data_IF_889341175664
#
_entry.id   IF_889341175664
#
_cell.length_a   1.000
_cell.length_b   1.000
_cell.length_c   1.000
_cell.angle_alpha   90.00
_cell.angle_beta   90.00
_cell.angle_gamma   90.00
#
_symmetry.space_group_name_H-M   'P 1'
#
loop_
_entity.id
_entity.type
_entity.pdbx_description
1 polymer ?
#
# COMPACT_ATOMS: atom_id res chain seq x y z
N UNK A 1 8.43 12.83 -23.07
CA UNK A 1 7.81 10.99 -23.96
C UNK A 1 6.60 11.19 -24.29
N UNK A 2 6.00 10.71 -25.76
CA UNK A 2 5.04 10.63 -26.40
C UNK A 2 3.89 9.65 -25.02
N UNK A 3 3.24 10.16 -24.77
CA UNK A 3 2.80 9.02 -23.19
C UNK A 3 1.80 8.08 -24.46
N UNK A 4 1.29 8.58 -25.76
CA UNK A 4 -0.03 8.13 -26.30
C UNK A 4 0.74 6.63 -27.02
N UNK A 5 2.08 6.43 -27.46
CA UNK A 5 2.62 5.53 -27.82
C UNK A 5 2.58 4.01 -26.84
N UNK A 6 1.91 4.40 -25.17
CA UNK A 6 1.77 3.67 -24.66
C UNK A 6 0.52 2.88 -24.07
N UNK A 7 -0.62 4.20 -25.02
CA UNK A 7 -1.56 3.65 -24.89
C UNK A 7 -2.38 2.81 -25.69
N UNK A 8 -4.00 1.98 -24.87
CA UNK A 8 -4.09 0.88 -25.21
C UNK A 8 -5.61 0.65 -24.38
N UNK A 9 -6.49 0.09 -25.13
CA UNK A 9 -7.95 -0.34 -24.86
C UNK A 9 -7.94 -1.06 -23.41
N UNK A 10 -8.24 -0.73 -22.61
CA UNK A 10 -8.36 -1.44 -21.32
C UNK A 10 -9.82 -1.50 -20.77
N UNK A 11 -10.83 -2.78 -21.18
CA UNK A 11 -11.95 -2.48 -20.70
C UNK A 11 -12.13 -2.81 -18.99
N UNK A 12 -13.40 -1.56 -18.03
CA UNK A 12 -12.97 -1.34 -16.96
C UNK A 12 -12.95 -2.39 -16.32
N UNK A 13 -14.07 -3.64 -16.43
CA UNK A 13 -14.08 -5.18 -15.91
C UNK A 13 -13.08 -6.09 -15.71
N UNK A 14 -12.26 -5.61 -16.67
CA UNK A 14 -10.45 -6.67 -16.95
C UNK A 14 -9.81 -6.16 -15.87
N UNK A 15 -10.05 -4.77 -14.77
CA UNK A 15 -9.27 -4.47 -13.85
C UNK A 15 -10.00 -5.18 -12.68
N UNK A 16 -8.92 -6.28 -12.07
CA UNK A 16 -9.29 -7.08 -10.65
C UNK A 16 -9.44 -6.06 -9.54
N UNK A 17 -10.49 -6.57 -8.66
CA UNK A 17 -10.02 -5.62 -7.69
C UNK A 17 -10.04 -6.08 -6.19
N UNK A 18 -9.52 -7.72 -6.76
CA UNK A 18 -9.33 -8.56 -5.74
C UNK A 18 -8.53 -10.02 -6.55
N UNK A 19 -7.42 -10.35 -5.84
CA UNK A 19 -7.00 -11.19 -6.47
C UNK A 19 -7.73 -12.58 -6.05
N UNK A 20 -7.17 -13.32 -7.25
CA UNK A 20 -7.31 -15.20 -7.57
C UNK A 20 -7.22 -15.82 -6.26
N UNK A 21 -8.43 -16.80 -5.85
CA UNK A 21 -8.06 -17.69 -4.85
C UNK A 21 -7.79 -19.08 -5.35
N UNK A 22 -7.11 -19.72 -5.34
CA UNK A 22 -6.13 -19.30 -4.84
C UNK A 22 -4.83 -18.83 -5.82
N UNK A 23 -4.01 -18.19 -5.03
CA UNK A 23 -3.47 -16.60 -5.46
C UNK A 23 -2.59 -17.26 -6.86
N UNK A 24 -1.91 -18.66 -6.94
CA UNK A 24 -1.46 -19.44 -8.06
C UNK A 24 -1.89 -19.34 -8.74
N UNK A 25 -3.51 -19.41 -9.06
CA UNK A 25 -4.16 -19.50 -10.05
C UNK A 25 -4.47 -18.19 -11.01
N UNK A 26 -3.49 -17.09 -10.67
CA UNK A 26 -3.67 -16.31 -11.73
C UNK A 26 -2.97 -16.61 -13.34
N UNK A 27 -3.77 -16.16 -14.38
CA UNK A 27 -3.10 -16.21 -15.13
C UNK A 27 -1.42 -15.34 -15.32
N UNK A 28 -0.87 -16.32 -16.01
CA UNK A 28 0.65 -15.76 -16.22
C UNK A 28 0.87 -15.53 -17.92
N UNK A 29 1.22 -14.54 -18.41
CA UNK A 29 1.84 -14.55 -20.02
C UNK A 29 3.18 -14.47 -20.22
N UNK A 30 3.48 -15.62 -20.81
CA UNK A 30 4.51 -15.24 -20.98
C UNK A 30 4.92 -15.16 -22.33
N UNK A 31 6.21 -14.10 -22.55
CA UNK A 31 6.30 -13.67 -23.85
C UNK A 31 7.84 -13.95 -23.88
N UNK A 32 7.94 -14.47 -25.23
CA UNK A 32 9.20 -14.65 -26.18
C UNK A 32 9.36 -13.70 -26.92
N UNK A 33 10.22 -13.10 -27.87
CA UNK A 33 10.63 -12.07 -29.10
C UNK A 33 9.37 -12.88 -29.90
N UNK A 34 9.14 -14.26 -30.32
CA UNK A 34 8.10 -14.28 -31.44
C UNK A 34 6.75 -15.07 -31.11
N UNK A 35 6.57 -15.53 -29.87
CA UNK A 35 5.59 -16.00 -29.31
C UNK A 35 4.73 -15.51 -27.84
N UNK A 36 3.70 -15.40 -27.59
CA UNK A 36 3.17 -15.73 -26.43
C UNK A 36 2.49 -16.49 -26.19
N UNK A 37 2.26 -17.18 -24.90
CA UNK A 37 2.10 -18.66 -24.29
C UNK A 37 1.53 -18.25 -22.95
N UNK A 38 -0.21 -18.41 -22.54
CA UNK A 38 -0.61 -18.10 -21.64
C UNK A 38 -0.68 -19.34 -20.95
N UNK A 39 -0.36 -19.03 -19.61
CA UNK A 39 0.07 -20.23 -18.49
C UNK A 39 -0.77 -19.40 -17.33
N UNK A 40 -0.77 -20.59 -15.86
CA UNK A 40 -0.64 -19.92 -14.44
C UNK A 40 0.39 -19.61 -13.97
N UNK A 41 0.84 -18.67 -12.60
CA UNK A 41 1.15 -18.14 -11.82
C UNK A 41 2.08 -19.66 -11.13
N UNK A 42 1.24 -20.53 -11.08
CA UNK A 42 1.74 -22.29 -10.97
C UNK A 42 2.83 -22.51 -11.55
N UNK A 43 2.77 -22.79 -12.81
CA UNK A 43 3.39 -23.02 -13.83
C UNK A 43 4.84 -22.25 -14.08
N UNK A 44 5.05 -21.15 -13.20
CA UNK A 44 6.29 -20.57 -12.98
C UNK A 44 7.43 -21.64 -12.72
N UNK A 45 7.24 -22.28 -11.82
CA UNK A 45 8.49 -23.35 -11.62
C UNK A 45 8.97 -24.36 -13.33
N UNK A 46 8.26 -24.38 -14.13
CA UNK A 46 9.01 -25.28 -15.17
C UNK A 46 9.42 -24.10 -16.39
N UNK A 47 9.45 -22.83 -16.08
CA UNK A 47 10.73 -22.01 -16.61
C UNK A 47 11.47 -21.71 -15.93
N UNK A 48 12.20 -22.54 -14.40
CA UNK A 48 12.98 -22.46 -13.76
C UNK A 48 14.38 -23.43 -13.95
N UNK A 49 15.60 -22.73 -13.88
CA UNK A 49 16.55 -23.72 -13.99
C UNK A 49 17.57 -24.21 -12.50
N UNK A 50 17.82 -25.24 -11.91
CA UNK A 50 19.03 -25.07 -11.19
C UNK A 50 19.84 -23.77 -11.18
N UNK A 51 19.83 -23.01 -9.91
CA UNK A 51 20.90 -22.07 -10.37
C UNK A 51 20.31 -20.83 -10.36
N UNK A 52 19.13 -20.22 -11.24
CA UNK A 52 18.81 -19.57 -10.78
C UNK A 52 18.49 -18.51 -9.62
N UNK A 53 17.82 -17.58 -9.96
CA UNK A 53 17.34 -16.57 -8.27
C UNK A 53 16.66 -15.48 -8.96
N UNK A 54 15.56 -15.52 -8.10
CA UNK A 54 14.09 -14.65 -7.72
C UNK A 54 14.58 -14.07 -6.62
N UNK A 55 14.53 -12.67 -6.64
CA UNK A 55 14.75 -11.50 -5.61
C UNK A 55 13.10 -11.24 -5.40
N UNK A 56 12.41 -10.82 -4.26
CA UNK A 56 11.49 -10.73 -3.66
C UNK A 56 11.74 -9.25 -2.81
N UNK A 57 10.49 -8.19 -2.77
CA UNK A 57 10.76 -7.69 -1.91
C UNK A 57 9.85 -7.93 -0.73
N UNK A 58 10.71 -7.53 0.55
CA UNK A 58 9.91 -8.30 1.61
C UNK A 58 9.68 -7.34 2.52
N UNK A 59 9.07 -6.20 1.89
CA UNK A 59 8.41 -5.17 2.78
C UNK A 59 7.19 -5.83 3.30
N UNK A 60 6.63 -5.33 4.29
CA UNK A 60 5.24 -5.15 4.78
C UNK A 60 4.53 -4.02 4.78
N UNK A 61 3.35 -4.38 4.03
CA UNK A 61 2.40 -2.76 4.15
C UNK A 61 2.02 -2.81 5.33
N UNK A 62 2.13 -1.24 5.76
CA UNK A 62 1.50 -0.58 7.10
C UNK A 62 0.08 -0.14 6.44
N UNK A 63 -0.94 0.01 7.47
CA UNK A 63 -2.09 0.94 7.37
C UNK A 63 -2.10 1.98 7.25
N UNK A 64 -1.12 2.92 5.84
CA UNK A 64 -0.95 4.11 5.92
C UNK A 64 -2.26 5.04 5.64
N UNK A 65 -3.48 4.80 5.78
CA UNK A 65 -4.75 5.50 5.03
C UNK A 65 -5.55 5.96 6.75
N UNK A 66 -4.94 7.21 7.26
CA UNK A 66 -5.39 7.72 8.52
C UNK A 66 -6.99 8.73 8.29
N UNK A 67 -8.00 8.54 9.19
CA UNK A 67 -9.22 9.12 9.41
C UNK A 67 -8.87 10.04 10.33
N UNK A 68 -9.58 11.96 9.85
CA UNK A 68 -8.74 12.87 10.80
C UNK A 68 -9.95 14.29 10.71
N UNK A 69 -9.82 14.97 11.44
CA UNK A 69 -10.59 15.97 11.68
C UNK A 69 -9.93 17.01 11.92
N UNK A 70 -9.68 17.86 10.85
CA UNK A 70 -9.31 19.55 11.49
C UNK A 70 -9.72 20.52 12.04
N UNK A 71 -9.84 21.50 13.06
CA UNK A 71 -10.20 22.51 13.60
C UNK A 71 -9.56 23.63 13.20
N UNK A 72 -10.48 24.58 12.44
CA UNK A 72 -10.47 25.82 12.94
C UNK A 72 -11.23 26.73 13.24
N UNK A 73 -11.22 27.50 14.65
CA UNK A 73 -12.68 28.20 14.93
C UNK A 73 -13.43 27.35 14.90
N UNK A 74 -14.59 27.43 14.55
CA UNK A 74 -15.97 26.80 14.33
C UNK A 74 -15.91 25.86 12.77
N UNK A 75 -14.48 26.16 12.32
CA UNK A 75 -14.67 25.25 10.95
C UNK A 75 -14.16 23.85 11.14
N UNK A 76 -15.04 22.96 11.12
CA UNK A 76 -14.65 21.74 10.97
C UNK A 76 -14.26 21.10 9.50
N UNK A 77 -13.22 20.46 9.34
CA UNK A 77 -13.28 19.27 8.37
C UNK A 77 -13.00 18.04 8.31
N UNK A 78 -13.65 17.18 7.85
CA UNK A 78 -12.63 15.87 7.33
C UNK A 78 -11.59 15.63 6.50
N UNK A 79 -10.32 14.82 7.08
CA UNK A 79 -9.25 14.75 6.22
C UNK A 79 -8.81 13.28 6.56
N UNK A 80 -8.95 12.96 5.27
CA UNK A 80 -8.06 11.40 4.78
C UNK A 80 -6.25 11.90 4.19
N UNK A 81 -5.49 11.04 5.21
CA UNK A 81 -4.23 11.19 4.96
C UNK A 81 -3.64 10.09 4.58
N UNK A 82 -2.95 9.48 3.52
CA UNK A 82 -2.70 8.62 3.03
C UNK A 82 -1.06 9.02 3.36
N UNK A 83 -0.04 8.27 4.64
CA UNK A 83 1.36 8.31 4.58
C UNK A 83 2.13 7.97 3.49
N UNK A 84 3.41 8.59 2.82
CA UNK A 84 3.75 7.77 1.63
C UNK A 84 5.37 7.73 1.98
N UNK A 85 5.45 8.85 3.01
CA UNK A 85 7.07 8.81 3.49
C UNK A 85 7.09 8.67 4.80
N UNK A 86 8.46 8.07 5.52
CA UNK A 86 9.03 8.45 6.90
C UNK A 86 10.16 9.39 6.24
N UNK A 87 10.50 10.86 7.25
CA UNK A 87 11.10 11.64 6.76
C UNK A 87 11.75 12.05 8.15
N UNK A 88 11.30 11.23 9.49
CA UNK A 88 11.85 11.44 10.95
C UNK A 88 11.25 10.37 11.97
N UNK A 89 11.90 10.44 12.79
CA UNK A 89 10.56 9.66 13.88
C UNK A 89 9.32 10.21 13.92
N UNK A 90 8.66 11.40 14.03
CA UNK A 90 7.48 11.77 14.28
C UNK A 90 7.20 12.27 12.68
N UNK A 91 8.15 12.24 11.37
CA UNK A 91 7.76 12.92 10.78
C UNK A 91 7.35 12.32 9.05
N UNK A 92 6.29 12.43 8.57
CA UNK A 92 5.89 12.01 7.29
C UNK A 92 5.13 12.99 6.52
N UNK A 93 5.58 12.54 5.22
CA UNK A 93 4.61 13.17 3.89
C UNK A 93 3.39 12.26 3.80
N UNK A 94 2.49 13.08 3.09
CA UNK A 94 0.89 12.21 3.06
C UNK A 94 0.36 13.24 1.78
N UNK A 95 -0.33 12.06 0.99
CA UNK A 95 -1.23 12.50 0.46
C UNK A 95 -2.32 13.12 1.06
N UNK A 96 -2.82 14.24 1.13
CA UNK A 96 -4.25 14.61 2.06
C UNK A 96 -5.04 14.70 0.54
N UNK A 97 -6.56 14.09 1.57
CA UNK A 97 -7.95 14.76 0.64
C UNK A 97 -9.17 14.99 1.60
N UNK A 98 -9.42 16.21 1.35
CA UNK A 98 -9.10 17.26 0.31
C UNK A 98 -8.07 18.10 0.80
N UNK A 99 -6.72 17.84 0.50
CA UNK A 99 -5.73 18.58 0.57
C UNK A 99 -5.88 20.23 0.53
N UNK A 100 -6.61 20.58 -0.44
CA UNK A 100 -6.98 22.16 -0.30
C UNK A 100 -7.24 23.01 0.85
N UNK A 101 -7.99 22.11 2.13
CA UNK A 101 -8.51 22.23 3.27
C UNK A 101 -7.55 22.48 4.49
N UNK A 102 -6.25 22.39 4.20
CA UNK A 102 -5.42 22.02 4.85
C UNK A 102 -4.30 23.34 4.34
N UNK A 103 -3.86 23.93 5.35
CA UNK A 103 -2.52 24.92 5.54
C UNK A 103 -1.58 24.48 6.40
N UNK A 104 -0.57 25.15 6.13
CA UNK A 104 0.63 25.21 7.43
C UNK A 104 0.14 25.97 8.90
N UNK A 105 0.49 25.03 9.59
CA UNK A 105 0.46 25.09 11.25
C UNK A 105 -1.50 24.68 11.33
N UNK A 106 -2.01 24.17 10.93
CA UNK A 106 -3.34 23.35 10.82
C UNK A 106 -2.98 22.04 11.79
N UNK A 107 -3.89 21.67 12.77
CA UNK A 107 -3.64 20.91 13.39
C UNK A 107 -4.91 19.52 13.33
N UNK A 108 -4.42 18.39 12.92
CA UNK A 108 -5.31 17.52 12.38
C UNK A 108 -5.52 16.29 13.52
N UNK A 109 -6.61 16.20 14.12
CA UNK A 109 -6.97 14.84 15.19
C UNK A 109 -7.02 13.50 14.39
N UNK A 110 -6.28 12.54 14.10
CA UNK A 110 -6.62 11.29 13.66
C UNK A 110 -7.27 10.21 14.53
N UNK A 111 -8.40 9.48 14.11
CA UNK A 111 -9.18 8.67 14.93
C UNK A 111 -10.68 8.37 14.76
N UNK A 112 -10.96 7.97 15.03
CA UNK A 112 -12.79 7.72 14.65
C UNK A 112 -13.37 8.74 15.05
N UNK A 113 -14.12 9.53 14.05
CA UNK A 113 -14.89 9.91 13.82
C UNK A 113 -16.34 9.68 14.72
N UNK A 114 -16.65 8.64 15.73
CA UNK A 114 -17.99 8.13 16.21
C UNK A 114 -18.29 9.19 17.12
N UNK A 115 -19.79 9.49 17.05
CA UNK A 115 -20.20 11.00 17.33
C UNK A 115 -20.85 11.42 18.41
N UNK A 116 -19.21 10.78 19.50
CA UNK A 116 -18.94 11.39 20.74
C UNK A 116 -17.80 12.02 20.70
N UNK A 117 -17.92 12.68 20.85
CA UNK A 117 -16.51 14.06 21.68
C UNK A 117 -15.38 12.91 22.08
N UNK A 118 -16.04 12.22 23.12
CA UNK A 118 -15.39 11.46 24.04
C UNK A 118 -14.49 10.28 24.46
N UNK A 119 -14.22 9.72 23.09
CA UNK A 119 -12.90 8.75 23.14
C UNK A 119 -12.16 9.67 22.26
N UNK A 120 -11.58 10.82 23.37
CA UNK A 120 -10.43 11.62 23.20
C UNK A 120 -8.93 10.70 23.56
N UNK A 121 -8.53 9.93 24.04
CA UNK A 121 -8.11 8.94 24.68
C UNK A 121 -7.32 7.95 23.32
N UNK A 122 -7.98 7.69 22.75
CA UNK A 122 -7.09 7.01 21.14
C UNK A 122 -6.55 8.10 20.31
N UNK A 123 -6.94 9.31 20.12
CA UNK A 123 -6.34 10.38 19.24
C UNK A 123 -4.82 10.08 18.77
N UNK A 124 -4.85 10.35 17.64
CA UNK A 124 -3.29 10.47 17.26
C UNK A 124 -3.25 12.46 16.44
N UNK A 125 -2.83 13.09 17.25
CA UNK A 125 -2.62 14.62 16.87
C UNK A 125 -1.29 15.02 15.64
N UNK A 126 -1.84 15.19 14.56
CA UNK A 126 -0.41 15.92 13.90
C UNK A 126 -0.76 17.03 13.64
N UNK A 127 0.43 18.39 13.55
CA UNK A 127 0.27 19.85 12.72
C UNK A 127 1.02 19.63 11.49
N UNK A 128 0.36 20.73 10.53
CA UNK A 128 1.01 20.50 9.11
C UNK A 128 1.84 21.23 9.10
N UNK A 129 3.21 20.79 8.75
CA UNK A 129 4.60 21.84 8.80
C UNK A 129 4.51 22.24 7.30
N UNK A 130 4.51 21.71 6.10
CA UNK A 130 4.25 21.93 4.99
C UNK A 130 2.87 21.88 4.22
N UNK A 131 2.75 22.33 2.96
CA UNK A 131 2.04 21.74 1.97
C UNK A 131 3.04 22.01 0.54
N UNK A 132 2.92 20.85 -0.35
CA UNK A 132 3.27 21.29 -1.85
C UNK A 132 1.70 20.48 -2.29
N UNK A 133 2.05 20.58 -3.75
CA UNK A 133 0.91 20.53 -4.20
C UNK A 133 0.52 18.83 -4.58
N UNK A 134 -0.39 18.74 -3.68
CA UNK A 134 -1.06 17.39 -3.52
C UNK A 134 -0.59 16.64 -1.88
N UNK A 135 0.80 17.07 -1.54
CA UNK A 135 1.09 16.85 -0.81
C UNK A 135 1.42 17.25 0.83
N UNK A 136 1.29 17.39 1.93
CA UNK A 136 1.61 17.57 3.47
C UNK A 136 2.51 16.72 3.96
N UNK A 137 3.47 18.04 4.40
CA UNK A 137 4.01 17.15 5.74
C UNK A 137 3.72 17.33 6.98
N UNK A 138 3.52 16.11 7.49
CA UNK A 138 2.47 16.11 8.58
C UNK A 138 3.50 15.60 9.98
N UNK A 139 3.74 16.73 11.12
CA UNK A 139 4.71 16.68 12.09
C UNK A 139 3.73 15.77 13.55
N UNK A 140 3.66 14.80 13.48
CA UNK A 140 3.37 13.70 14.70
C UNK A 140 3.53 14.00 16.13
N UNK A 141 2.68 13.94 17.04
CA UNK A 141 2.76 14.56 18.58
C UNK A 141 3.59 13.82 19.27
N UNK A 142 3.71 12.16 18.78
CA UNK A 142 4.67 10.88 19.39
C UNK A 142 5.64 10.74 18.09
N UNK A 143 6.53 9.87 18.81
CA UNK A 143 7.39 9.67 17.78
C UNK A 143 7.65 7.96 17.93
N UNK A 144 8.79 7.06 16.99
CA UNK A 144 8.96 6.11 17.25
C UNK A 144 8.14 5.29 17.21
N UNK A 145 8.27 4.04 18.31
CA UNK A 145 7.07 2.55 18.00
C UNK A 145 6.02 3.26 18.58
N UNK A 146 5.49 4.25 19.52
CA UNK A 146 4.31 4.69 19.92
C UNK A 146 3.25 4.57 19.09
N UNK A 147 3.93 6.29 17.94
CA UNK A 147 3.75 6.20 16.42
C UNK A 147 3.25 4.99 15.67
N UNK A 148 4.45 4.02 15.50
CA UNK A 148 3.95 3.20 14.32
C UNK A 148 2.96 2.63 15.03
N UNK A 149 2.75 1.96 16.54
CA UNK A 149 1.51 1.45 17.15
C UNK A 149 0.12 2.31 17.12
N UNK A 150 0.39 3.32 16.93
CA UNK A 150 -1.18 4.16 17.02
C UNK A 150 -1.48 4.45 15.37
N UNK A 151 -0.20 4.29 14.34
CA UNK A 151 -0.88 4.04 12.61
C UNK A 151 -1.46 2.86 12.57
N UNK A 152 -0.68 1.84 13.17
CA UNK A 152 -1.35 0.16 12.99
C UNK A 152 -2.70 0.22 13.58
N UNK A 153 -3.16 0.96 14.38
CA UNK A 153 -4.61 0.96 15.24
C UNK A 153 -5.55 1.29 14.83
N UNK A 154 -5.02 2.60 13.77
CA UNK A 154 -6.07 3.77 13.57
C UNK A 154 -5.94 3.60 12.03
N UNK A 155 -5.20 3.13 11.25
CA UNK A 155 -4.63 2.99 10.23
C UNK A 155 -6.19 2.10 8.98
N UNK A 156 -6.18 2.68 8.16
CA UNK A 156 -6.70 1.65 7.39
C UNK A 156 -5.54 1.37 5.97
N UNK A 157 -6.05 0.21 5.22
CA UNK A 157 -5.25 -0.54 4.17
C UNK A 157 -5.57 0.66 3.32
N UNK A 158 -4.28 1.23 2.37
CA UNK A 158 -3.88 2.17 1.56
C UNK A 158 -3.88 1.55 0.06
N UNK A 159 -5.29 1.30 -0.28
CA UNK A 159 -6.10 0.43 -1.65
C UNK A 159 -5.31 1.68 -2.25
N UNK A 160 -4.54 1.26 -3.28
CA UNK A 160 -4.77 1.88 -4.81
C UNK A 160 -6.29 2.85 -5.17
N UNK A 161 -5.82 3.77 -5.60
CA UNK A 161 -7.29 4.90 -6.82
C UNK A 161 -8.04 3.75 -6.58
N UNK A 162 -7.91 2.94 -7.80
CA UNK A 162 -8.62 2.28 -8.79
C UNK A 162 -9.03 1.12 -8.16
N UNK A 163 -9.09 0.85 -6.99
CA UNK A 163 -9.60 -0.04 -6.26
C UNK A 163 -11.00 0.63 -5.24
N UNK A 164 -10.05 1.84 -4.45
CA UNK A 164 -11.00 2.13 -3.56
C UNK A 164 -11.92 3.53 -3.84
N UNK A 165 -11.75 3.76 -5.67
CA UNK A 165 -12.84 4.42 -5.78
C UNK A 165 -14.23 3.23 -6.82
N UNK A 166 -14.11 1.89 -6.06
CA UNK A 166 -15.15 1.40 -6.46
C UNK A 166 -15.71 0.75 -5.49
N UNK A 167 -14.73 0.64 -4.20
CA UNK A 167 -15.41 -0.18 -3.03
C UNK A 167 -14.50 0.55 -1.87
N UNK A 168 -14.89 0.13 -0.66
CA UNK A 168 -14.40 0.63 0.40
C UNK A 168 -13.30 -0.37 0.81
N UNK A 169 -12.24 0.08 1.57
CA UNK A 169 -11.52 -1.54 2.57
C UNK A 169 -12.54 -2.10 3.32
N UNK A 170 -12.22 -3.28 3.28
CA UNK A 170 -12.47 -4.64 4.48
C UNK A 170 -11.33 -5.32 5.40
N UNK A 171 -11.55 -6.26 5.80
CA UNK A 171 -11.13 -6.88 6.88
C UNK A 171 -9.91 -8.11 5.97
N UNK A 172 -10.54 -8.24 4.51
CA UNK A 172 -10.12 -9.10 3.98
C UNK A 172 -8.59 -8.08 3.04
N UNK A 173 -8.39 -7.64 2.97
CA UNK A 173 -7.56 -6.27 2.74
C UNK A 173 -6.40 -6.55 3.20
N UNK A 174 -6.72 -6.33 4.22
CA UNK A 174 -4.97 -6.90 5.53
C UNK A 174 -4.74 -7.89 5.21
N UNK A 175 -5.05 -8.72 4.64
CA UNK A 175 -4.47 -10.22 4.29
C UNK A 175 -4.21 -10.10 2.42
N UNK A 176 -5.19 -9.51 2.20
CA UNK A 176 -5.27 -9.54 0.41
C UNK A 176 -3.73 -8.94 -0.02
N UNK A 177 -3.72 -7.89 1.13
CA UNK A 177 -2.76 -6.82 -0.02
C UNK A 177 -0.85 -7.08 1.26
N UNK A 178 -1.00 -8.24 1.40
CA UNK A 178 0.00 -8.61 1.89
C UNK A 178 0.96 -9.96 0.95
N UNK A 179 2.35 -9.79 0.68
CA UNK A 179 2.96 -11.26 0.04
C UNK A 179 2.94 -12.01 1.37
N UNK A 180 3.24 -13.54 0.75
CA UNK A 180 4.00 -14.16 2.01
C UNK A 180 5.14 -13.77 2.29
N UNK A 181 5.80 -13.12 1.84
CA UNK A 181 7.67 -12.51 1.92
C UNK A 181 7.66 -11.59 2.97
N UNK A 182 5.99 -10.88 3.21
CA UNK A 182 6.23 -9.96 4.06
C UNK A 182 6.58 -9.62 5.61
N UNK A 183 7.53 -9.08 5.62
CA UNK A 183 8.61 -9.10 7.05
C UNK A 183 8.85 -7.67 7.56
N UNK A 184 9.16 -6.58 7.06
CA UNK A 184 9.69 -5.44 6.96
C UNK A 184 9.04 -4.10 7.17
N UNK A 185 7.99 -3.95 8.02
CA UNK A 185 7.23 -2.82 7.66
C UNK A 185 7.39 -1.67 7.71
N UNK A 186 7.10 -0.90 6.54
CA UNK A 186 6.59 0.26 6.27
C UNK A 186 6.43 1.02 4.63
N UNK A 187 5.91 -0.17 4.23
CA UNK A 187 5.54 0.22 2.84
C UNK A 187 4.05 0.53 2.85
N UNK A 188 3.80 1.63 2.06
CA UNK A 188 2.76 1.91 1.79
C UNK A 188 2.18 1.35 0.32
N UNK A 189 2.22 0.61 -0.49
CA UNK A 189 1.95 0.01 -1.51
C UNK A 189 2.88 -1.79 -1.66
N UNK A 190 1.67 -2.13 -1.90
CA UNK A 190 1.98 -3.59 -1.89
C UNK A 190 2.97 -3.86 -2.58
N UNK A 191 3.95 -4.89 -3.14
CA UNK A 191 4.90 -5.60 -4.02
C UNK A 191 4.14 -6.01 -4.59
N UNK A 192 2.87 -5.61 -6.08
CA UNK A 192 1.77 -6.69 -6.58
C UNK A 192 2.34 -7.96 -7.38
N UNK A 193 3.38 -8.08 -7.48
CA UNK A 193 3.91 -9.25 -8.41
C UNK A 193 3.80 -10.32 -7.41
N UNK A 194 4.52 -9.94 -6.16
CA UNK A 194 4.51 -11.11 -5.17
C UNK A 194 3.57 -11.46 -4.34
N UNK A 195 1.85 -10.74 -5.04
CA UNK A 195 0.70 -11.25 -3.93
C UNK A 195 0.01 -12.08 -4.71
N UNK A 196 1.11 -13.20 -5.71
CA UNK A 196 0.29 -14.18 -6.88
C UNK A 196 1.21 -15.34 -5.80
N UNK A 197 2.58 -14.89 -5.40
CA UNK A 197 2.64 -16.20 -4.68
C UNK A 197 2.01 -17.44 -3.69
N UNK A 198 2.46 -18.78 -3.25
CA UNK A 198 2.21 -19.63 -1.99
C UNK A 198 3.05 -19.85 -1.49
N UNK A 199 2.67 -20.66 -0.30
CA UNK A 199 4.15 -21.66 0.00
C UNK A 199 4.28 -22.88 -0.78
N UNK A 200 3.02 -23.21 -1.56
CA UNK A 200 3.08 -24.82 -2.56
C UNK A 200 4.25 -24.52 -3.35
N UNK A 201 3.95 -22.85 -3.98
CA UNK A 201 4.72 -22.55 -5.21
C UNK A 201 5.96 -21.88 -4.76
N UNK A 202 6.74 -21.69 -3.94
CA UNK A 202 7.65 -21.59 -3.37
C UNK A 202 8.13 -22.80 -3.15
N UNK A 203 7.86 -24.07 -2.37
CA UNK A 203 8.20 -25.27 -2.73
C UNK A 203 8.58 -25.95 -3.79
N UNK A 204 7.69 -25.30 -4.68
CA UNK A 204 7.86 -25.76 -5.48
C UNK A 204 9.48 -25.26 -7.13
N UNK A 205 9.32 -23.90 -6.57
CA UNK A 205 10.74 -23.26 -7.04
C UNK A 205 11.85 -23.46 -6.45
N UNK A 206 12.24 -24.18 -5.14
CA UNK A 206 13.30 -24.63 -4.54
C UNK A 206 13.63 -25.70 -5.16
N UNK A 207 12.51 -26.49 -4.69
CA UNK A 207 12.85 -27.54 -5.58
C UNK A 207 12.91 -28.09 -6.65
N UNK A 208 13.25 -27.33 -7.61
CA UNK A 208 13.60 -26.82 -8.94
C UNK A 208 15.31 -26.26 -8.97
N UNK A 209 15.23 -25.86 -8.03
CA UNK A 209 17.02 -25.72 -7.83
C UNK A 209 17.41 -24.13 -7.49
N UNK A 210 16.10 -23.46 -7.74
CA UNK A 210 16.32 -22.02 -8.18
C UNK A 210 16.26 -21.73 -6.40
N UNK A 211 16.97 -19.93 -6.39
CA UNK A 211 17.27 -19.37 -5.04
C UNK A 211 16.32 -18.62 -5.29
N UNK A 212 16.02 -18.53 -3.75
CA UNK A 212 14.63 -16.83 -3.06
C UNK A 212 15.96 -16.46 -2.70
N UNK A 213 16.47 -14.87 -2.72
CA UNK A 213 17.26 -13.58 -2.33
C UNK A 213 15.94 -12.60 -1.90
N UNK A 214 15.85 -12.25 -0.72
CA UNK A 214 15.47 -10.66 -0.17
C UNK A 214 15.46 -9.93 -0.28
N UNK A 215 14.88 -8.53 -0.69
CA UNK A 215 15.17 -7.23 -0.96
C UNK A 215 14.29 -6.23 -0.24
N UNK A 216 14.52 -5.53 0.94
CA UNK A 216 13.93 -4.79 1.31
C UNK A 216 13.63 -3.28 0.56
N UNK A 217 12.56 -2.57 0.43
CA UNK A 217 12.14 -1.78 -0.56
C UNK A 217 10.58 -0.89 -0.16
N UNK A 218 10.39 -0.22 0.95
CA UNK A 218 8.98 0.76 0.84
C UNK A 218 8.83 1.27 0.23
N UNK A 219 7.62 0.74 -0.84
CA UNK A 219 6.65 1.42 -1.82
C UNK A 219 5.90 2.60 -0.70
N UNK A 220 5.92 3.58 -2.00
CA UNK A 220 5.23 4.75 -1.38
C UNK A 220 4.01 4.60 -2.46
N UNK A 221 3.32 5.46 -2.15
CA UNK A 221 1.70 5.73 -3.22
C UNK A 221 2.24 5.97 -3.85
N UNK A 222 3.61 6.78 -4.63
CA UNK A 222 3.72 7.31 -5.85
C UNK A 222 4.58 7.36 -6.59
N UNK A 223 5.32 6.14 -6.49
CA UNK A 223 6.39 5.50 -6.64
C UNK A 223 6.01 3.90 -8.01
#
# INVERSE_FOLDING_TARGET
>A
MRVDLFDFDLPQERIALRPAEPRDSARMLVVRPDALEDRYVRDLPQFLRPGDVLVVNDTRVIPARLNGIRVRGENVARIEATLIKREGSNLWRALAKPGKRLAAGDRIRFGEASESMACLLAALDADVVERNEGEVLLAFHIDGAALDEAIERLGHMPLPPYIAARRADDDKDSRDYQTIFAREAGAVAAPTAGLHFTEDLLGAIEARGARIHRVTLHVGAGT
#
